data_IF_729244603918
#
_entry.id   IF_729244603918
#
_cell.length_a   1.000
_cell.length_b   1.000
_cell.length_c   1.000
_cell.angle_alpha   90.00
_cell.angle_beta   90.00
_cell.angle_gamma   90.00
#
_symmetry.space_group_name_H-M   'P 1'
#
loop_
_entity.id
_entity.type
_entity.pdbx_description
1 polymer ?
#
# COMPACT_ATOMS: atom_id res chain seq x y z
N UNK A 1 -0.97 -13.22 -34.25
CA UNK A 1 -0.55 -14.15 -32.68
C UNK A 1 0.33 -13.04 -31.73
N UNK A 2 1.51 -12.42 -32.30
CA UNK A 2 2.45 -11.55 -32.15
C UNK A 2 1.85 -10.35 -31.34
N UNK A 3 0.64 -9.81 -31.94
CA UNK A 3 -0.16 -8.64 -31.14
C UNK A 3 -1.23 -9.11 -30.22
N UNK A 4 -1.65 -10.38 -30.74
CA UNK A 4 -2.40 -10.84 -29.48
C UNK A 4 -1.17 -11.07 -28.10
N UNK A 5 -0.28 -11.55 -28.02
CA UNK A 5 0.41 -11.92 -26.93
C UNK A 5 0.91 -10.40 -26.68
N UNK A 6 1.09 -9.47 -27.39
CA UNK A 6 1.31 -8.03 -26.74
C UNK A 6 0.22 -7.16 -25.95
N UNK A 7 -0.70 -7.87 -26.46
CA UNK A 7 -2.10 -7.60 -25.38
C UNK A 7 -2.31 -8.08 -24.06
N UNK A 8 -1.76 -9.66 -24.44
CA UNK A 8 -1.88 -10.35 -23.12
C UNK A 8 -0.74 -9.92 -22.16
N UNK A 9 0.08 -9.85 -22.39
CA UNK A 9 1.31 -9.13 -21.60
C UNK A 9 1.23 -7.54 -21.33
N UNK A 10 0.54 -6.46 -21.88
CA UNK A 10 0.24 -5.59 -21.01
C UNK A 10 -0.90 -5.39 -20.29
N UNK A 11 -1.21 -6.55 -20.56
CA UNK A 11 -2.92 -6.56 -19.81
C UNK A 11 -2.87 -7.19 -18.24
N UNK A 12 -1.31 -8.29 -18.46
CA UNK A 12 -0.68 -8.86 -17.03
C UNK A 12 -0.11 -7.74 -15.90
N UNK A 13 0.83 -7.08 -16.74
CA UNK A 13 1.59 -5.89 -16.12
C UNK A 13 0.62 -4.45 -15.64
N UNK A 14 -0.30 -4.36 -15.68
CA UNK A 14 -1.31 -3.52 -15.39
C UNK A 14 -2.15 -4.03 -14.56
N UNK A 15 -2.36 -5.19 -14.52
CA UNK A 15 -3.28 -6.33 -13.71
C UNK A 15 -2.31 -6.17 -12.29
N UNK A 16 -0.77 -6.11 -12.24
CA UNK A 16 0.07 -6.85 -11.45
C UNK A 16 -0.22 -5.57 -9.97
N UNK A 17 -0.25 -6.12 -9.13
CA UNK A 17 -0.92 -5.09 -7.78
C UNK A 17 0.74 -4.27 -7.52
N UNK A 18 1.74 -5.01 -7.80
CA UNK A 18 2.96 -4.42 -7.20
C UNK A 18 3.50 -3.31 -8.52
N UNK A 19 3.41 -3.58 -10.09
CA UNK A 19 3.43 -2.95 -10.64
C UNK A 19 2.63 -1.39 -10.23
N UNK A 20 1.27 -1.72 -10.32
CA UNK A 20 0.49 -0.28 -10.16
C UNK A 20 1.12 0.23 -8.51
N UNK A 21 1.63 -0.61 -7.92
CA UNK A 21 2.03 0.27 -6.53
C UNK A 21 2.90 1.01 -6.97
N UNK A 22 3.86 0.23 -7.37
CA UNK A 22 5.24 1.12 -7.97
C UNK A 22 5.26 2.16 -8.93
N UNK A 23 4.38 2.44 -9.79
CA UNK A 23 3.99 3.21 -10.70
C UNK A 23 3.17 4.21 -10.46
N UNK A 24 2.78 4.38 -9.32
CA UNK A 24 2.48 5.13 -8.43
C UNK A 24 2.66 5.96 -7.45
N UNK A 25 4.10 5.54 -6.73
CA UNK A 25 5.37 6.01 -6.41
C UNK A 25 6.26 6.80 -7.52
N UNK A 26 6.27 6.40 -8.26
CA UNK A 26 7.15 6.50 -9.33
C UNK A 26 6.10 8.21 -10.37
N UNK A 27 5.21 7.98 -10.70
CA UNK A 27 4.55 9.28 -10.78
C UNK A 27 3.96 10.62 -8.93
N UNK A 28 4.52 9.78 -8.28
CA UNK A 28 4.46 10.33 -7.63
C UNK A 28 6.15 11.45 -6.87
N UNK A 29 6.80 11.04 -8.25
CA UNK A 29 8.21 11.35 -7.88
C UNK A 29 9.24 10.89 -6.69
N UNK A 30 8.93 9.90 -6.23
CA UNK A 30 9.75 9.17 -4.69
C UNK A 30 10.96 9.37 -5.26
N UNK A 31 12.13 9.58 -4.66
CA UNK A 31 13.49 8.91 -4.88
C UNK A 31 13.67 7.54 -4.75
N UNK A 32 14.56 7.22 -5.69
CA UNK A 32 14.84 5.70 -6.14
C UNK A 32 15.06 4.40 -4.51
N UNK A 33 15.48 5.23 -3.74
CA UNK A 33 15.76 4.34 -2.13
C UNK A 33 14.23 4.28 -1.55
N UNK A 34 13.19 4.58 -1.87
CA UNK A 34 11.61 4.55 -1.82
C UNK A 34 11.07 3.82 -2.82
N UNK A 35 11.72 3.89 -3.59
CA UNK A 35 11.11 3.03 -5.08
C UNK A 35 11.17 1.57 -4.97
N UNK A 36 12.38 1.20 -4.19
CA UNK A 36 12.41 -0.16 -4.08
C UNK A 36 11.54 -0.92 -2.86
N UNK A 37 10.64 -0.42 -2.20
CA UNK A 37 9.87 -0.21 -1.13
C UNK A 37 8.44 -0.44 -1.52
N UNK A 38 8.24 0.39 -2.80
CA UNK A 38 6.84 0.24 -3.60
C UNK A 38 6.67 -0.95 -4.20
N UNK A 39 7.03 -1.82 -3.33
CA UNK A 39 6.33 -3.60 -3.97
C UNK A 39 6.02 -3.85 -2.48
N UNK A 40 4.89 -5.00 -2.59
CA UNK A 40 3.99 -5.35 -1.31
C UNK A 40 4.90 -6.43 -0.47
N UNK A 41 6.33 -7.22 -1.10
CA UNK A 41 6.64 -7.91 -0.22
C UNK A 41 7.75 -6.95 -0.16
N UNK A 42 8.66 -5.60 -0.27
CA UNK A 42 9.73 -5.39 0.42
C UNK A 42 8.84 -3.86 1.60
N UNK A 43 7.47 -3.43 1.02
CA UNK A 43 6.67 -2.73 2.03
C UNK A 43 6.74 -3.60 3.16
N UNK A 44 6.83 -3.59 4.54
CA UNK A 44 6.75 -4.27 5.12
C UNK A 44 7.32 -3.10 6.94
N UNK A 45 6.72 -3.58 7.63
CA UNK A 45 6.81 -2.67 9.11
C UNK A 45 8.30 -2.94 9.25
N UNK A 46 9.64 -3.88 8.88
CA UNK A 46 10.65 -3.31 8.94
C UNK A 46 11.42 -2.90 8.19
N UNK A 47 10.53 -2.15 7.59
CA UNK A 47 11.06 -1.22 6.22
C UNK A 47 10.91 -0.17 6.80
N UNK A 48 9.86 0.28 7.28
CA UNK A 48 9.05 1.35 7.38
C UNK A 48 10.06 1.90 9.54
N UNK A 49 10.23 0.70 9.98
CA UNK A 49 10.72 0.83 11.25
C UNK A 49 12.34 1.64 11.16
N UNK A 50 13.02 0.96 9.57
CA UNK A 50 14.06 1.97 9.42
C UNK A 50 14.62 2.48 8.98
N UNK A 51 13.08 3.38 8.07
CA UNK A 51 13.17 4.49 7.71
C UNK A 51 12.51 5.86 8.71
N UNK A 52 11.78 4.93 10.08
CA UNK A 52 11.66 6.20 11.32
C UNK A 52 13.01 6.18 11.76
N UNK A 53 13.88 5.26 11.83
CA UNK A 53 15.20 5.45 12.67
C UNK A 53 16.12 6.33 11.58
N UNK A 54 15.82 6.55 10.43
CA UNK A 54 16.58 7.23 9.71
C UNK A 54 18.08 6.58 9.34
N UNK A 55 17.88 4.89 9.40
CA UNK A 55 18.68 4.06 8.81
C UNK A 55 18.84 3.37 7.53
N UNK A 56 17.54 3.94 6.95
CA UNK A 56 17.43 4.10 6.08
C UNK A 56 17.42 5.16 4.81
N UNK A 57 17.74 4.85 3.75
CA UNK A 57 18.11 5.87 2.79
C UNK A 57 16.50 6.72 2.58
N UNK A 58 15.18 5.96 2.64
CA UNK A 58 14.19 6.76 1.93
C UNK A 58 13.56 7.57 3.57
N UNK A 59 13.37 8.57 3.11
CA UNK A 59 13.07 9.71 4.11
C UNK A 59 11.66 9.10 4.89
N UNK A 60 11.36 9.04 6.40
CA UNK A 60 10.18 8.63 6.91
C UNK A 60 8.56 9.26 6.06
N UNK A 61 8.85 10.94 6.07
CA UNK A 61 7.74 11.51 5.08
C UNK A 61 7.41 10.65 3.68
N UNK A 62 8.44 10.51 3.00
CA UNK A 62 7.63 9.53 1.87
C UNK A 62 6.67 8.44 2.12
N UNK A 63 6.59 7.79 3.55
CA UNK A 63 6.19 6.63 3.44
C UNK A 63 4.33 7.22 3.98
N UNK A 64 3.84 8.61 3.27
CA UNK A 64 2.73 9.07 3.36
C UNK A 64 2.22 8.48 1.75
N UNK A 65 2.94 9.08 0.99
CA UNK A 65 2.69 8.74 -0.46
C UNK A 65 2.79 7.40 -0.49
N UNK A 66 3.33 6.59 -0.04
CA UNK A 66 4.05 5.29 -0.16
C UNK A 66 2.53 4.39 0.51
N UNK A 67 2.39 5.02 1.14
CA UNK A 67 1.14 4.35 2.12
C UNK A 67 -0.02 4.57 1.02
N UNK A 68 0.03 5.86 0.64
CA UNK A 68 -1.91 6.74 -0.18
C UNK A 68 -1.39 5.76 -1.65
N UNK A 69 -0.41 5.25 -2.11
CA UNK A 69 -0.34 4.31 -3.68
C UNK A 69 -0.20 3.39 -3.68
N UNK A 70 0.28 2.59 -2.43
CA UNK A 70 -0.07 0.93 -1.91
C UNK A 70 -1.86 0.66 -1.51
N UNK A 71 -2.45 1.65 -0.91
CA UNK A 71 -4.16 1.98 -1.01
C UNK A 71 -4.52 2.60 -2.04
N UNK A 72 -3.91 2.70 -3.12
CA UNK A 72 -4.73 3.48 -4.20
C UNK A 72 -5.67 4.88 -4.33
N UNK A 73 -5.37 5.65 -3.28
CA UNK A 73 -6.06 6.23 -2.18
C UNK A 73 -7.46 5.85 -1.75
N UNK A 74 -7.43 4.68 -1.29
CA UNK A 74 -9.39 4.50 -1.26
C UNK A 74 -9.40 4.03 0.54
N UNK A 75 -10.68 4.10 0.73
CA UNK A 75 -11.24 3.53 1.93
C UNK A 75 -11.11 2.10 1.90
N UNK A 76 -10.03 1.39 3.12
CA UNK A 76 -10.30 0.11 3.55
C UNK A 76 -10.55 -0.30 4.63
N UNK A 77 -11.27 0.89 5.27
CA UNK A 77 -11.47 0.38 6.77
C UNK A 77 -12.06 -1.15 7.36
N UNK A 78 -13.42 -1.00 6.49
CA UNK A 78 -14.22 -2.27 6.85
C UNK A 78 -13.79 -3.71 6.55
N UNK A 79 -12.52 -3.57 5.56
CA UNK A 79 -11.99 -5.00 5.30
C UNK A 79 -10.85 -4.94 7.10
N UNK A 80 -9.83 -4.06 7.16
CA UNK A 80 -8.81 -3.92 7.98
C UNK A 80 -9.77 -4.06 9.30
N UNK A 81 -10.93 -3.64 9.60
CA UNK A 81 -11.76 -3.98 11.00
C UNK A 81 -12.07 -5.65 10.86
N UNK A 82 -12.54 -6.12 9.47
CA UNK A 82 -12.40 -7.51 9.57
C UNK A 82 -11.31 -8.38 9.47
N UNK A 83 -9.83 -7.77 8.74
CA UNK A 83 -9.01 -8.46 9.50
C UNK A 83 -8.04 -8.14 10.41
N UNK A 84 -8.87 -7.48 11.96
CA UNK A 84 -8.24 -7.78 12.91
C UNK A 84 -6.99 -6.48 13.38
N UNK A 85 -7.23 -5.62 12.64
CA UNK A 85 -6.30 -3.96 12.60
C UNK A 85 -6.61 -3.46 13.58
N UNK A 86 -7.89 -3.76 14.27
CA UNK A 86 -8.62 -2.88 15.30
C UNK A 86 -8.13 -3.61 16.96
N UNK A 87 -7.63 -4.88 16.98
CA UNK A 87 -7.52 -5.48 17.99
C UNK A 87 -5.88 -5.24 18.59
N UNK A 88 -4.82 -4.00 18.09
CA UNK A 88 -3.71 -3.46 18.82
C UNK A 88 -4.13 -2.74 20.38
N UNK A 89 -3.15 -2.70 21.05
CA UNK A 89 -3.41 -1.50 21.92
C UNK A 89 -4.11 -0.47 21.73
N UNK A 90 -3.80 0.28 20.10
CA UNK A 90 -4.27 1.53 19.44
C UNK A 90 -5.41 1.49 19.62
N UNK A 91 -6.32 0.13 19.10
CA UNK A 91 -7.91 -0.44 19.15
C UNK A 91 -8.30 0.56 17.74
N UNK A 92 -9.20 1.27 17.40
CA UNK A 92 -10.26 1.55 16.41
C UNK A 92 -8.99 2.98 15.58
N UNK A 93 -7.98 3.31 16.63
CA UNK A 93 -7.20 4.76 15.48
C UNK A 93 -6.18 3.83 14.74
N UNK A 94 -6.06 2.55 14.59
CA UNK A 94 -5.74 2.12 13.89
C UNK A 94 -6.25 1.77 12.14
N UNK A 95 -7.10 2.35 12.35
CA UNK A 95 -8.22 2.75 11.13
C UNK A 95 -7.83 3.59 10.17
N UNK A 96 -7.46 4.51 10.87
CA UNK A 96 -6.54 5.49 10.26
C UNK A 96 -5.51 5.34 9.07
N UNK A 97 -5.33 4.23 9.02
CA UNK A 97 -3.83 3.72 8.60
C UNK A 97 -4.56 3.22 7.07
N UNK A 98 -6.44 2.49 6.94
CA UNK A 98 -6.67 1.75 6.19
C UNK A 98 -7.75 2.97 5.32
N UNK A 99 -7.90 4.46 5.33
CA UNK A 99 -8.49 5.28 4.83
C UNK A 99 -7.21 6.32 4.82
N UNK A 100 -7.37 5.64 2.99
CA UNK A 100 -6.25 6.42 2.32
C UNK A 100 -6.82 7.59 1.53
N UNK A 101 -8.54 7.75 1.55
CA UNK A 101 -8.56 8.48 0.17
C UNK A 101 -7.75 10.63 0.41
N UNK A 102 -7.64 10.99 -0.32
CA UNK A 102 -7.40 12.36 -0.34
C UNK A 102 -8.45 13.19 0.72
N UNK A 103 -7.39 14.31 1.28
CA UNK A 103 -8.28 15.32 2.27
C UNK A 103 -8.83 14.53 3.52
N UNK A 104 -8.08 13.38 3.98
CA UNK A 104 -7.64 12.68 5.41
C UNK A 104 -6.87 12.84 5.75
N UNK A 105 -5.91 13.99 6.60
CA UNK A 105 -4.64 14.29 7.25
C UNK A 105 -4.84 13.86 8.51
N UNK A 106 -4.32 13.23 9.41
CA UNK A 106 -4.28 12.43 10.33
C UNK A 106 -2.88 13.16 10.66
N UNK A 107 -2.80 13.61 12.12
CA UNK A 107 -1.63 13.83 12.82
C UNK A 107 -1.41 12.88 13.69
N UNK A 108 -0.11 12.00 13.69
CA UNK A 108 0.35 10.61 14.17
C UNK A 108 0.94 11.28 15.31
N UNK A 109 0.88 10.34 16.13
CA UNK A 109 1.56 10.34 17.25
C UNK A 109 1.96 9.11 17.74
N UNK A 110 3.04 9.16 18.93
CA UNK A 110 3.64 8.05 19.53
C UNK A 110 2.26 6.65 20.01
N UNK A 111 0.79 7.16 20.00
CA UNK A 111 -0.33 6.49 20.24
C UNK A 111 -0.81 5.64 19.35
N UNK A 112 -0.05 5.54 17.68
CA UNK A 112 -0.50 4.77 16.81
C UNK A 112 1.00 4.00 16.45
N UNK A 113 1.97 3.53 17.52
CA UNK A 113 2.99 2.58 16.93
C UNK A 113 2.60 1.47 17.05
N UNK A 114 1.51 1.14 18.11
CA UNK A 114 0.85 -0.54 18.11
C UNK A 114 0.28 -1.11 16.81
N UNK A 115 -0.21 -0.46 16.00
CA UNK A 115 -0.66 -0.30 14.74
C UNK A 115 -0.26 -0.94 13.72
N UNK A 116 1.14 -0.67 13.76
CA UNK A 116 2.38 -1.34 12.92
C UNK A 116 2.12 -2.91 13.62
N UNK A 117 1.63 -3.38 14.68
CA UNK A 117 1.74 -4.33 14.95
C UNK A 117 0.58 -5.52 13.91
N UNK A 118 -0.23 -4.88 13.36
CA UNK A 118 -1.06 -5.67 12.34
C UNK A 118 -0.76 -4.75 10.66
N UNK A 119 0.13 -4.22 10.68
CA UNK A 119 0.49 -3.58 9.07
C UNK A 119 0.70 -5.15 8.33
N UNK A 120 0.88 -6.03 8.47
CA UNK A 120 0.66 -6.94 7.15
C UNK A 120 -0.99 -7.12 6.74
N UNK A 121 -1.83 -7.27 7.87
CA UNK A 121 -3.18 -7.31 7.40
C UNK A 121 -3.53 -5.98 6.70
N UNK A 122 -3.65 -4.76 7.23
CA UNK A 122 -3.47 -3.69 6.11
C UNK A 122 -3.42 -3.84 5.01
N UNK A 123 -1.57 -4.37 4.91
CA UNK A 123 -1.21 -4.47 3.43
C UNK A 123 -1.98 -5.46 2.75
N UNK A 124 -2.45 -6.38 2.98
CA UNK A 124 -2.99 -7.72 2.36
C UNK A 124 -4.43 -7.20 2.52
N UNK A 125 -5.43 -6.66 2.78
CA UNK A 125 -6.32 -5.33 2.53
C UNK A 125 -5.75 -4.40 0.70
N UNK A 126 -5.20 -3.71 1.08
CA UNK A 126 -5.07 -3.11 0.08
C UNK A 126 -4.62 -3.86 -1.24
N UNK A 127 -3.43 -5.06 -1.25
CA UNK A 127 -3.19 -5.78 -2.14
C UNK A 127 -4.41 -6.68 -3.14
N UNK A 128 -4.85 -7.24 -1.96
CA UNK A 128 -6.39 -8.11 -2.65
C UNK A 128 -7.32 -7.18 -3.08
N UNK A 129 -7.82 -5.80 -2.74
CA UNK A 129 -8.60 -4.52 -3.26
C UNK A 129 -8.13 -4.32 -4.97
N UNK A 130 -6.56 -3.81 -4.68
CA UNK A 130 -5.68 -3.99 -6.39
C UNK A 130 -6.08 -5.38 -7.59
N UNK A 131 -6.11 -6.02 -6.73
CA UNK A 131 -6.19 -7.64 -7.48
C UNK A 131 -7.47 -7.95 -7.62
N UNK A 132 -8.23 -8.01 -7.17
CA UNK A 132 -10.24 -7.89 -7.62
C UNK A 132 -10.31 -7.04 -8.45
N UNK A 133 -9.79 -5.55 -8.37
CA UNK A 133 -9.86 -4.52 -9.29
C UNK A 133 -9.68 -4.73 -10.88
N UNK A 134 -8.07 -5.15 -10.99
CA UNK A 134 -7.82 -5.65 -12.06
C UNK A 134 -8.31 -6.98 -12.52
N UNK A 135 -8.86 -7.95 -11.86
CA UNK A 135 -9.92 -9.44 -12.32
C UNK A 135 -10.98 -8.89 -12.69
N UNK A 136 -11.51 -7.58 -12.33
CA UNK A 136 -12.73 -7.31 -12.90
C UNK A 136 -12.88 -6.50 -14.11
N UNK A 137 -11.68 -5.53 -14.26
CA UNK A 137 -11.57 -5.07 -15.58
C UNK A 137 -11.02 -5.52 -16.73
N UNK A 138 -9.90 -6.64 -16.31
CA UNK A 138 -9.61 -7.61 -17.14
C UNK A 138 -9.71 -9.18 -17.21
N UNK A 139 -9.95 -9.30 -16.31
CA UNK A 139 -11.11 -10.78 -16.46
C UNK A 139 -11.48 -11.32 -17.48
N UNK A 140 -10.98 -12.19 -18.80
CA UNK A 140 -12.01 -12.24 -19.72
C UNK A 140 -13.42 -13.17 -19.27
N UNK A 141 -14.27 -13.00 -19.81
CA UNK A 141 -15.69 -13.96 -20.10
C UNK A 141 -15.02 -14.81 -20.84
#
# INVERSE_FOLDING_TARGET
MLAVIVNVFLVQVFANPNFIFRECCEQRGLPDACLNKCHFNTYTRDALQSMYFKTDGCPIEATADMHFCAAQGRDHTECCRRNGVTTTLAGYKCLTFCDQRPDKITKLDYSYVPCYERFEQMKQCFYNDIREKARRQYGSR
#
